data_IF_839875273945
#
_entry.id   IF_839875273945
#
_cell.length_a   1.000
_cell.length_b   1.000
_cell.length_c   1.000
_cell.angle_alpha   90.00
_cell.angle_beta   90.00
_cell.angle_gamma   90.00
#
_symmetry.space_group_name_H-M   'P 1'
#
loop_
_entity.id
_entity.type
_entity.pdbx_description
1 polymer ?
#
# COMPACT_ATOMS: atom_id res chain seq x y z
N UNK A 1 -1.35 -12.17 -26.68
CA UNK A 1 -2.00 -11.84 -25.79
C UNK A 1 -1.38 -10.41 -25.46
N UNK A 2 -0.20 -9.38 -26.12
CA UNK A 2 -0.12 -8.25 -26.05
C UNK A 2 -0.67 -7.33 -27.17
N UNK A 3 -1.11 -7.96 -28.05
CA UNK A 3 -1.21 -7.38 -29.37
C UNK A 3 -2.81 -7.18 -28.78
N UNK A 4 -3.48 -8.16 -28.36
CA UNK A 4 -5.33 -8.27 -28.08
C UNK A 4 -5.23 -7.20 -26.95
N UNK A 5 -4.50 -7.07 -26.15
CA UNK A 5 -4.67 -6.39 -25.19
C UNK A 5 -4.73 -4.56 -25.64
N UNK A 6 -3.77 -4.20 -26.05
CA UNK A 6 -3.76 -2.96 -26.69
C UNK A 6 -4.77 -2.62 -27.40
N UNK A 7 -5.67 -3.49 -28.54
CA UNK A 7 -6.82 -3.54 -29.00
C UNK A 7 -8.11 -3.09 -27.89
N UNK A 8 -7.98 -3.56 -27.06
CA UNK A 8 -9.11 -3.17 -25.18
C UNK A 8 -8.87 -1.79 -24.88
N UNK A 9 -7.90 -1.17 -25.33
CA UNK A 9 -7.18 0.15 -24.86
C UNK A 9 -8.06 1.28 -25.95
N UNK A 10 -8.89 2.11 -25.64
CA UNK A 10 -9.02 3.15 -26.12
C UNK A 10 -7.77 3.47 -26.86
N UNK A 11 -8.33 4.32 -28.30
CA UNK A 11 -7.01 4.76 -29.11
C UNK A 11 -6.08 6.02 -29.10
N UNK A 12 -6.62 6.73 -28.10
CA UNK A 12 -6.13 8.02 -27.46
C UNK A 12 -5.54 7.50 -26.11
N UNK A 13 -5.46 6.47 -25.55
CA UNK A 13 -4.89 6.07 -24.06
C UNK A 13 -3.15 5.70 -24.25
N UNK A 14 -2.54 6.01 -23.52
CA UNK A 14 -0.94 5.15 -23.61
C UNK A 14 -1.21 4.17 -23.29
N UNK A 15 -0.71 3.09 -23.89
CA UNK A 15 -0.26 1.83 -23.53
C UNK A 15 1.16 1.14 -23.26
N UNK A 16 1.47 0.83 -22.41
CA UNK A 16 2.77 0.17 -21.63
C UNK A 16 3.32 -1.16 -20.58
N UNK A 17 3.85 -2.01 -20.80
CA UNK A 17 4.00 -3.13 -19.99
C UNK A 17 5.15 -2.66 -19.02
N UNK A 18 4.87 -3.03 -17.54
CA UNK A 18 5.77 -3.23 -16.39
C UNK A 18 5.57 -4.02 -16.05
N UNK A 19 7.05 -4.87 -15.26
CA UNK A 19 7.30 -5.65 -14.92
C UNK A 19 8.43 -5.38 -13.54
N UNK A 20 8.15 -6.20 -12.59
CA UNK A 20 8.91 -5.69 -11.27
C UNK A 20 9.48 -7.24 -11.08
N UNK A 21 11.45 -6.88 -10.64
CA UNK A 21 12.06 -7.82 -10.46
C UNK A 21 12.92 -7.62 -8.96
N UNK A 22 13.48 -8.70 -8.33
CA UNK A 22 14.91 -7.73 -7.75
C UNK A 22 15.73 -7.49 -8.18
N UNK A 23 16.02 -6.36 -7.48
CA UNK A 23 17.43 -5.17 -7.90
C UNK A 23 18.29 -6.22 -7.62
N UNK A 24 18.77 -7.67 -7.15
CA UNK A 24 19.87 -8.23 -7.21
C UNK A 24 19.79 -8.99 -8.19
N UNK A 25 18.39 -9.27 -9.13
CA UNK A 25 18.40 -9.76 -10.08
C UNK A 25 19.33 -9.31 -11.69
N UNK A 26 20.52 -9.04 -11.73
CA UNK A 26 21.00 -8.29 -12.60
C UNK A 26 21.02 -9.68 -14.28
N UNK A 27 20.48 -10.83 -14.37
CA UNK A 27 20.34 -11.36 -15.84
C UNK A 27 18.96 -10.53 -16.23
N UNK A 28 17.83 -10.81 -15.18
CA UNK A 28 16.59 -10.20 -15.69
C UNK A 28 16.52 -8.63 -16.35
N UNK A 29 17.60 -7.84 -15.22
CA UNK A 29 17.91 -6.54 -15.41
C UNK A 29 18.58 -6.56 -16.97
N UNK A 30 19.39 -7.14 -17.11
CA UNK A 30 20.14 -7.04 -18.83
C UNK A 30 19.51 -7.25 -19.91
N UNK A 31 18.04 -8.63 -19.30
CA UNK A 31 17.60 -9.28 -20.80
C UNK A 31 16.45 -7.42 -20.75
N UNK A 32 15.53 -6.92 -19.71
CA UNK A 32 14.84 -5.45 -20.03
C UNK A 32 15.58 -4.64 -20.48
N UNK A 33 16.77 -3.90 -20.26
CA UNK A 33 17.65 -3.12 -20.70
C UNK A 33 17.73 -3.15 -21.75
N UNK A 34 18.36 -4.47 -22.92
CA UNK A 34 18.35 -4.76 -23.93
C UNK A 34 17.03 -4.78 -24.60
N UNK A 35 16.08 -5.21 -24.44
CA UNK A 35 14.22 -5.38 -24.98
C UNK A 35 13.91 -3.76 -24.67
N UNK A 36 14.48 -2.63 -24.52
CA UNK A 36 14.81 -1.60 -24.70
C UNK A 36 13.29 -0.99 -23.49
N UNK A 37 13.31 -1.56 -22.22
CA UNK A 37 13.04 -1.17 -21.15
C UNK A 37 13.25 -0.22 -20.39
N UNK A 38 13.33 0.39 -19.06
CA UNK A 38 13.37 1.72 -18.26
C UNK A 38 12.94 1.42 -17.33
N UNK A 39 14.14 1.54 -16.08
CA UNK A 39 13.63 1.87 -14.90
C UNK A 39 13.19 2.98 -14.45
N UNK A 40 11.90 2.65 -14.26
CA UNK A 40 10.86 3.55 -13.36
C UNK A 40 10.86 4.18 -12.14
N UNK A 41 11.29 3.15 -11.00
CA UNK A 41 10.84 2.78 -9.86
C UNK A 41 11.52 2.09 -8.69
N UNK A 42 11.89 2.66 -8.11
CA UNK A 42 12.10 1.32 -6.37
C UNK A 42 11.77 1.02 -5.78
N UNK A 43 10.86 -0.41 -5.23
CA UNK A 43 9.84 -0.37 -4.67
C UNK A 43 10.97 -1.18 -3.50
N UNK A 44 10.65 -0.91 -2.45
CA UNK A 44 11.23 -1.95 -0.45
C UNK A 44 10.00 -2.86 -0.09
N UNK A 45 10.25 -3.94 0.30
CA UNK A 45 10.14 -4.77 1.31
C UNK A 45 10.71 -4.41 2.27
N UNK A 46 10.17 -3.68 3.84
CA UNK A 46 11.25 -3.56 4.31
C UNK A 46 9.60 -4.07 5.81
N UNK A 47 11.03 -4.80 6.60
CA UNK A 47 10.37 -5.92 7.86
C UNK A 47 11.07 -5.39 8.99
N UNK A 48 10.44 -5.53 9.91
CA UNK A 48 11.21 -5.45 11.48
C UNK A 48 10.18 -7.18 11.83
N UNK A 49 11.22 -7.06 13.05
CA UNK A 49 11.15 -8.39 14.01
C UNK A 49 11.10 -8.16 15.05
N UNK A 50 9.84 -8.56 16.01
CA UNK A 50 9.59 -8.13 17.48
C UNK A 50 10.06 -9.13 17.94
N UNK A 51 11.50 -8.80 19.06
CA UNK A 51 11.78 -9.18 20.02
C UNK A 51 10.73 -9.58 21.73
N UNK A 52 10.19 -8.12 21.12
CA UNK A 52 9.38 -7.76 22.68
C UNK A 52 8.00 -7.28 22.42
N UNK A 53 7.45 -6.88 23.54
CA UNK A 53 5.79 -6.08 22.83
C UNK A 53 6.21 -4.56 22.16
N UNK A 54 5.44 -4.16 20.92
CA UNK A 54 5.69 -3.06 20.49
C UNK A 54 5.14 -1.82 21.20
N UNK A 55 6.28 -0.93 21.45
CA UNK A 55 5.97 0.36 22.41
C UNK A 55 4.72 1.24 21.80
N UNK A 56 3.45 1.25 22.56
CA UNK A 56 1.99 1.63 22.68
C UNK A 56 2.08 3.14 23.21
N UNK A 57 1.49 4.04 21.35
CA UNK A 57 1.27 5.37 21.59
C UNK A 57 -0.38 5.42 21.69
N UNK A 58 -0.72 6.64 22.45
CA UNK A 58 -1.78 6.98 22.11
C UNK A 58 -2.28 7.79 21.30
N UNK A 59 -3.88 7.56 20.32
CA UNK A 59 -3.76 7.84 19.00
C UNK A 59 -4.11 9.80 19.83
N UNK A 60 -3.86 10.82 18.57
CA UNK A 60 -4.48 12.22 18.31
C UNK A 60 -5.74 12.44 19.19
N UNK A 61 -5.60 13.68 19.77
CA UNK A 61 -7.10 13.89 20.43
C UNK A 61 -8.08 13.93 19.65
N UNK A 62 -9.04 13.32 20.03
CA UNK A 62 -10.23 13.46 18.94
C UNK A 62 -10.52 12.32 18.13
N UNK A 63 -9.46 11.37 17.98
CA UNK A 63 -9.43 10.33 17.17
C UNK A 63 -9.81 8.95 18.30
N UNK A 64 -10.58 7.83 17.53
CA UNK A 64 -10.86 6.74 18.29
C UNK A 64 -10.73 6.30 17.32
N UNK A 65 -10.28 4.55 17.76
CA UNK A 65 -10.33 3.22 17.04
C UNK A 65 -11.44 2.56 17.20
N UNK A 66 -12.27 2.32 15.90
CA UNK A 66 -13.54 1.41 16.00
C UNK A 66 -13.12 0.16 15.16
N UNK A 67 -13.89 -0.59 15.69
CA UNK A 67 -13.93 -2.02 14.72
C UNK A 67 -14.76 -1.72 13.44
N UNK A 68 -13.86 -2.58 12.45
CA UNK A 68 -14.50 -2.39 11.09
C UNK A 68 -15.82 -3.16 10.98
N UNK A 69 -16.91 -2.57 10.31
CA UNK A 69 -18.24 -3.27 10.44
C UNK A 69 -18.42 -3.16 8.54
N UNK A 70 -18.29 -4.70 8.19
CA UNK A 70 -18.60 -5.09 7.01
C UNK A 70 -20.13 -4.67 6.62
N UNK A 71 -20.17 -4.02 5.09
CA UNK A 71 -21.35 -3.82 4.70
C UNK A 71 -21.77 -1.77 5.11
N UNK A 72 -21.74 -2.01 6.36
CA UNK A 72 -22.10 -0.40 6.35
C UNK A 72 -20.69 0.54 6.40
N UNK A 73 -19.60 0.00 6.62
CA UNK A 73 -18.41 0.59 6.60
C UNK A 73 -17.53 0.91 5.11
N UNK A 74 -17.90 -0.21 4.46
CA UNK A 74 -16.78 -1.03 2.94
C UNK A 74 -16.73 0.66 2.51
N UNK A 75 -17.82 1.21 1.54
CA UNK A 75 -17.98 2.28 0.63
C UNK A 75 -17.21 3.15 0.99
N UNK A 76 -17.09 3.71 2.70
CA UNK A 76 -16.67 4.54 3.77
C UNK A 76 -15.07 4.58 3.56
N UNK A 77 -14.65 3.48 3.80
CA UNK A 77 -13.36 3.03 3.50
C UNK A 77 -12.69 2.94 2.53
N UNK A 78 -13.28 2.56 1.50
CA UNK A 78 -12.60 2.48 -0.14
C UNK A 78 -12.96 4.22 -0.33
N UNK A 79 -13.63 4.84 0.04
CA UNK A 79 -13.34 6.37 -0.46
C UNK A 79 -12.38 7.36 0.22
N UNK A 80 -12.24 6.74 1.21
CA UNK A 80 -10.77 7.17 2.65
C UNK A 80 -9.74 6.83 1.89
N UNK A 81 -9.53 5.20 1.18
CA UNK A 81 -8.62 4.43 0.78
C UNK A 81 -8.38 5.39 -0.54
N UNK A 82 -9.16 5.67 -1.79
CA UNK A 82 -9.41 6.61 -2.94
C UNK A 82 -8.57 7.91 -2.88
N UNK A 83 -9.14 8.51 -1.43
CA UNK A 83 -8.51 9.81 -1.20
C UNK A 83 -6.91 9.81 -0.51
N UNK A 84 -6.54 8.96 0.38
CA UNK A 84 -5.62 8.88 0.88
C UNK A 84 -4.21 8.43 0.00
N UNK A 85 -4.80 7.82 -0.95
CA UNK A 85 -3.87 7.42 -1.98
C UNK A 85 -3.62 8.37 -2.94
N UNK A 86 -4.38 9.18 -3.26
CA UNK A 86 -4.90 10.06 -4.85
C UNK A 86 -3.01 10.90 -4.85
N UNK A 87 -2.03 10.82 -4.05
CA UNK A 87 -0.69 11.31 -4.24
C UNK A 87 0.24 10.77 -4.43
N UNK A 88 -0.33 9.09 -4.63
CA UNK A 88 0.90 8.33 -4.65
C UNK A 88 0.95 7.97 -6.22
N UNK A 89 2.37 7.70 -6.85
CA UNK A 89 2.70 7.62 -8.00
C UNK A 89 1.79 6.17 -8.36
N UNK A 90 1.08 6.72 -9.92
CA UNK A 90 0.38 5.24 -10.52
C UNK A 90 -1.32 5.46 -10.06
N UNK A 91 -1.28 6.50 -8.84
CA UNK A 91 -2.63 6.41 -8.82
C UNK A 91 -3.78 6.36 -9.90
N UNK A 92 -4.78 5.84 -9.75
CA UNK A 92 -5.67 5.50 -11.04
C UNK A 92 -6.97 5.52 -10.12
N UNK A 93 -7.98 6.39 -10.34
CA UNK A 93 -9.53 6.28 -9.46
C UNK A 93 -9.92 5.32 -9.41
N UNK A 94 -10.21 4.48 -8.14
CA UNK A 94 -10.84 3.08 -8.11
C UNK A 94 -12.40 3.06 -8.33
N UNK A 95 -12.40 1.65 -8.51
CA UNK A 95 -14.19 1.02 -8.88
C UNK A 95 -14.48 0.07 -7.68
N UNK A 96 -15.28 0.75 -6.60
CA UNK A 96 -15.74 0.55 -5.87
C UNK A 96 -15.60 -1.23 -6.02
N UNK A 97 -16.61 -1.81 -6.78
CA UNK A 97 -16.79 -3.36 -6.52
C UNK A 97 -15.66 -4.19 -7.21
N UNK A 98 -14.35 -3.94 -7.94
CA UNK A 98 -13.25 -4.20 -8.18
C UNK A 98 -12.68 -4.21 -6.99
N UNK A 99 -12.14 -3.00 -6.21
CA UNK A 99 -11.97 -2.91 -4.57
C UNK A 99 -12.52 -3.89 -3.51
N UNK A 100 -14.06 -4.04 -3.69
CA UNK A 100 -14.12 -5.00 -3.16
C UNK A 100 -14.06 -6.47 -3.37
N UNK A 101 -13.98 -6.55 -4.25
CA UNK A 101 -13.67 -8.20 -4.52
C UNK A 101 -11.81 -8.34 -4.37
N UNK A 102 -11.24 -7.46 -4.63
CA UNK A 102 -9.85 -7.62 -4.36
C UNK A 102 -10.15 -7.68 -2.93
N UNK A 103 -10.39 -6.86 -2.03
CA UNK A 103 -9.95 -6.35 -0.73
C UNK A 103 -10.92 -7.14 0.55
N UNK A 104 -11.89 -7.43 0.19
CA UNK A 104 -13.19 -7.84 1.36
C UNK A 104 -13.78 -9.44 1.01
N UNK A 105 -14.11 -9.54 -0.64
CA UNK A 105 -14.78 -10.79 -1.04
C UNK A 105 -13.56 -12.08 -1.10
N UNK A 106 -12.89 -12.45 -0.24
CA UNK A 106 -11.80 -13.08 -0.50
C UNK A 106 -11.72 -14.19 0.72
N UNK A 107 -11.54 -15.40 0.91
CA UNK A 107 -11.68 -15.96 1.71
C UNK A 107 -10.70 -15.92 2.99
N UNK A 108 -9.51 -15.58 2.76
CA UNK A 108 -8.32 -15.21 3.83
C UNK A 108 -8.76 -13.52 4.59
N UNK A 109 -10.24 -13.05 3.83
CA UNK A 109 -9.97 -11.93 4.80
C UNK A 109 -10.85 -11.76 6.28
N UNK A 110 -10.18 -11.55 7.04
CA UNK A 110 -10.27 -10.99 7.99
C UNK A 110 -10.48 -9.48 8.78
N UNK A 111 -11.46 -9.15 9.10
CA UNK A 111 -12.24 -7.89 9.52
C UNK A 111 -11.02 -7.43 10.73
N UNK A 112 -11.15 -8.19 11.36
CA UNK A 112 -10.31 -7.69 13.01
C UNK A 112 -8.78 -7.06 12.58
N UNK A 113 -8.56 -7.80 11.50
CA UNK A 113 -7.27 -6.85 11.39
C UNK A 113 -7.06 -5.51 10.73
N UNK A 114 -8.81 -5.19 10.73
CA UNK A 114 -8.44 -3.81 9.79
C UNK A 114 -8.66 -2.83 10.80
N UNK A 115 -7.64 -1.57 11.38
CA UNK A 115 -7.94 -0.96 12.08
C UNK A 115 -8.55 0.59 11.71
N UNK A 116 -9.41 0.72 11.61
CA UNK A 116 -10.16 1.92 11.37
C UNK A 116 -9.97 3.30 12.92
N UNK A 117 -9.41 4.22 12.00
CA UNK A 117 -9.23 5.35 13.29
C UNK A 117 -10.66 6.56 12.50
N UNK A 118 -11.49 6.99 13.77
CA UNK A 118 -12.18 7.57 13.45
C UNK A 118 -12.22 8.87 14.05
N UNK A 119 -12.62 10.71 13.65
CA UNK A 119 -12.70 11.77 13.93
C UNK A 119 -14.07 12.36 13.74
N UNK A 120 -15.22 11.42 15.30
CA UNK A 120 -16.25 12.41 15.28
C UNK A 120 -16.88 10.67 13.74
N UNK A 121 -17.70 11.22 12.59
CA UNK A 121 -18.45 10.70 11.98
C UNK A 121 -17.44 10.07 10.82
N UNK A 122 -16.57 10.53 10.78
CA UNK A 122 -15.29 10.74 9.86
C UNK A 122 -13.86 9.66 9.61
N UNK A 123 -14.00 9.18 8.62
CA UNK A 123 -12.68 8.61 9.02
C UNK A 123 -11.45 9.05 8.53
N UNK A 124 -10.79 9.37 9.73
CA UNK A 124 -9.59 9.64 9.63
C UNK A 124 -7.94 9.68 9.14
N UNK A 125 -7.99 8.05 9.29
CA UNK A 125 -6.91 7.07 8.53
C UNK A 125 -7.26 5.64 9.06
N UNK A 126 -6.22 4.93 8.47
CA UNK A 126 -6.62 3.16 8.24
C UNK A 126 -5.37 2.48 8.66
N UNK A 127 -5.55 1.21 8.60
CA UNK A 127 -4.95 0.50 8.38
C UNK A 127 -5.18 -0.86 8.24
N UNK A 128 -5.25 -1.49 6.90
CA UNK A 128 -5.58 -2.64 6.61
C UNK A 128 -4.40 -3.48 6.69
N UNK A 129 -4.69 -4.30 7.05
CA UNK A 129 -3.77 -5.53 7.51
C UNK A 129 -4.20 -6.83 7.30
N UNK A 130 -3.26 -7.62 6.70
CA UNK A 130 -3.61 -9.51 6.68
C UNK A 130 -2.26 -10.20 7.21
N UNK A 131 -2.39 -11.68 6.71
CA UNK A 131 -1.70 -12.46 6.93
C UNK A 131 -0.98 -12.90 5.74
N UNK A 132 0.37 -13.12 5.40
CA UNK A 132 1.42 -13.38 4.46
C UNK A 132 1.90 -14.03 5.01
N UNK A 133 1.81 -15.42 4.79
CA UNK A 133 2.41 -16.67 5.46
C UNK A 133 2.27 -16.69 6.84
N UNK A 134 3.77 -16.75 7.08
CA UNK A 134 4.06 -16.66 8.81
C UNK A 134 4.59 -15.24 9.11
N UNK A 135 4.32 -13.70 8.50
CA UNK A 135 4.56 -12.71 8.27
C UNK A 135 3.29 -11.65 8.56
N UNK A 136 2.90 -11.04 9.52
CA UNK A 136 2.30 -10.00 9.32
C UNK A 136 2.28 -8.85 8.58
N UNK A 137 1.30 -8.60 7.56
CA UNK A 137 1.20 -7.84 6.20
C UNK A 137 0.50 -6.76 6.62
N UNK A 138 1.10 -5.23 6.70
CA UNK A 138 0.75 -4.31 6.39
C UNK A 138 0.16 -3.64 4.96
N UNK A 139 -0.89 -4.36 4.49
CA UNK A 139 -1.14 -3.71 2.94
C UNK A 139 -1.30 -2.53 2.43
N UNK A 140 -2.36 -2.11 3.31
CA UNK A 140 -2.73 -0.40 3.41
C UNK A 140 -2.28 0.47 4.65
N UNK A 141 -1.58 1.81 4.67
CA UNK A 141 -1.98 2.51 5.58
C UNK A 141 -1.76 3.70 5.20
N UNK A 142 -3.08 4.46 5.39
CA UNK A 142 -3.59 5.55 4.83
C UNK A 142 -3.72 6.91 5.95
N UNK A 143 -3.60 8.02 6.21
CA UNK A 143 -4.16 9.17 6.49
C UNK A 143 -4.76 10.25 5.86
N UNK A 144 -5.82 10.60 5.91
CA UNK A 144 -6.38 11.69 5.28
C UNK A 144 -5.60 12.92 5.39
N UNK A 145 -5.74 13.78 4.38
CA UNK A 145 -4.93 15.19 4.01
C UNK A 145 -5.44 16.01 6.02
N UNK A 146 -6.66 16.36 6.00
CA UNK A 146 -7.15 16.88 7.36
C UNK A 146 -6.34 16.08 8.35
N UNK A 147 -5.68 15.21 8.66
CA UNK A 147 -5.43 14.20 9.81
C UNK A 147 -3.86 14.54 10.00
N UNK A 148 -2.76 14.65 8.53
CA UNK A 148 -1.77 14.22 8.48
C UNK A 148 -0.98 14.94 9.57
N UNK A 149 0.39 14.69 9.78
CA UNK A 149 1.61 15.04 10.51
C UNK A 149 1.21 15.48 12.05
N UNK A 150 0.13 14.78 12.29
CA UNK A 150 -0.49 14.51 13.93
C UNK A 150 -0.07 13.62 14.60
N UNK A 151 1.02 12.52 14.23
CA UNK A 151 1.10 10.93 14.74
C UNK A 151 0.32 9.98 14.35
N UNK A 152 -0.95 10.25 13.55
CA UNK A 152 -1.85 9.44 13.30
C UNK A 152 -1.31 8.03 12.60
N UNK A 153 -0.50 8.33 11.62
CA UNK A 153 0.20 6.90 10.95
C UNK A 153 1.16 6.02 11.68
N UNK A 154 1.91 6.72 12.46
CA UNK A 154 3.04 6.14 13.54
C UNK A 154 1.59 5.48 14.41
N UNK A 155 0.93 5.80 15.44
CA UNK A 155 -0.37 5.09 16.13
C UNK A 155 -0.57 4.00 15.45
N UNK A 156 -1.52 3.84 13.90
CA UNK A 156 -2.42 3.15 13.18
C UNK A 156 -1.08 1.58 13.06
N UNK A 157 0.28 2.42 12.95
CA UNK A 157 1.24 0.89 12.68
C UNK A 157 1.84 0.80 13.79
N UNK A 158 1.81 1.51 15.13
CA UNK A 158 2.13 0.25 16.17
C UNK A 158 1.38 -0.34 16.94
N UNK A 159 0.29 0.10 16.56
CA UNK A 159 -1.06 -0.56 16.92
C UNK A 159 -1.12 -1.85 16.38
N UNK A 160 -1.03 -1.76 15.07
CA UNK A 160 -1.36 -3.04 14.10
C UNK A 160 0.01 -3.86 14.39
N UNK A 161 0.88 -3.34 14.59
CA UNK A 161 2.45 -4.35 15.29
C UNK A 161 1.93 -4.80 16.35
N UNK A 162 1.31 -3.94 17.56
CA UNK A 162 0.92 -5.05 18.78
C UNK A 162 0.30 -5.65 18.67
N UNK A 163 -1.23 -5.87 17.63
CA UNK A 163 -2.38 -6.41 17.23
C UNK A 163 -1.55 -7.82 16.53
N UNK A 164 -0.28 -7.86 15.92
CA UNK A 164 -0.06 -8.92 14.79
C UNK A 164 1.35 -10.10 16.42
N UNK A 165 1.60 -8.56 17.43
CA UNK A 165 2.02 -9.49 18.33
C UNK A 165 1.31 -10.46 19.36
N UNK A 166 0.38 -9.49 19.60
CA UNK A 166 -0.20 -10.48 20.22
C UNK A 166 -1.04 -11.95 19.56
N UNK A 167 -0.88 -12.15 18.90
CA UNK A 167 -1.64 -13.42 17.77
C UNK A 167 -0.49 -13.66 17.43
N UNK A 168 1.02 -13.93 18.51
CA UNK A 168 2.20 -14.48 18.02
C UNK A 168 2.89 -14.35 16.27
N UNK A 169 2.56 -13.01 15.94
CA UNK A 169 3.19 -12.92 14.48
C UNK A 169 4.24 -12.00 14.65
N UNK A 170 5.63 -12.30 14.64
CA UNK A 170 6.76 -11.67 15.13
C UNK A 170 7.48 -11.16 14.42
N UNK A 171 7.34 -11.59 13.18
CA UNK A 171 7.62 -10.39 11.74
C UNK A 171 6.94 -10.13 11.05
N UNK A 172 7.02 -8.65 10.80
CA UNK A 172 5.84 -7.68 10.23
C UNK A 172 6.53 -7.14 9.19
N UNK A 173 5.81 -7.04 8.18
CA UNK A 173 6.46 -6.53 6.62
C UNK A 173 5.31 -5.78 5.94
N UNK A 174 5.66 -4.81 5.19
CA UNK A 174 5.31 -4.21 4.26
C UNK A 174 5.88 -3.93 3.20
N UNK A 175 5.20 -3.30 1.86
CA UNK A 175 6.14 -2.42 0.78
C UNK A 175 5.43 -1.11 0.60
N UNK A 176 6.87 -0.55 0.33
CA UNK A 176 6.62 0.97 -0.18
C UNK A 176 7.38 1.64 -1.62
N UNK A 177 7.46 2.72 -1.91
CA UNK A 177 7.77 3.02 -3.16
C UNK A 177 8.77 3.55 -2.39
N UNK A 178 10.14 3.35 -2.98
CA UNK A 178 11.37 4.07 -2.33
C UNK A 178 11.35 5.44 -2.41
N UNK A 179 10.84 5.98 -3.83
CA UNK A 179 10.45 7.76 -4.02
C UNK A 179 9.26 8.14 -2.87
N UNK A 180 8.57 7.41 -1.87
CA UNK A 180 6.72 8.14 -1.73
C UNK A 180 7.11 9.26 -0.71
N UNK A 181 6.17 10.03 -1.47
CA UNK A 181 6.62 11.86 -1.30
C UNK A 181 5.99 12.28 -0.09
N UNK A 182 5.10 11.16 1.12
CA UNK A 182 4.43 11.60 2.01
C UNK A 182 5.21 11.17 3.14
N UNK A 183 6.45 10.50 2.95
CA UNK A 183 7.17 10.47 4.03
C UNK A 183 7.14 9.03 4.88
N UNK A 184 6.68 8.41 3.84
CA UNK A 184 6.46 6.78 4.66
C UNK A 184 7.21 5.82 5.45
N UNK A 185 8.56 6.25 3.97
CA UNK A 185 9.98 5.70 4.30
C UNK A 185 10.52 5.92 5.63
N UNK A 186 10.55 6.99 6.08
CA UNK A 186 10.94 7.58 7.49
C UNK A 186 10.23 7.37 8.36
N UNK A 187 9.11 7.42 8.36
CA UNK A 187 8.06 6.81 9.32
C UNK A 187 8.24 5.11 9.54
N UNK A 188 8.58 4.34 8.42
CA UNK A 188 8.87 2.97 9.06
C UNK A 188 10.24 2.75 9.83
N UNK A 189 11.04 3.45 8.91
CA UNK A 189 12.50 3.16 9.58
C UNK A 189 12.52 3.97 11.41
N UNK A 190 11.40 4.67 11.43
CA UNK A 190 11.93 5.35 12.62
C UNK A 190 10.90 4.01 13.70
N UNK A 191 9.82 3.52 13.19
CA UNK A 191 9.47 2.28 14.12
C UNK A 191 10.00 0.72 14.04
N UNK A 192 11.33 1.01 13.52
CA UNK A 192 12.45 -0.12 13.92
C UNK A 192 12.08 -1.03 12.18
N UNK A 193 11.44 -0.98 11.21
CA UNK A 193 11.44 -1.81 10.23
C UNK A 193 13.13 -1.32 9.33
N UNK A 194 13.62 -2.30 8.40
CA UNK A 194 14.80 -1.95 7.57
C UNK A 194 13.72 -2.61 5.97
N UNK A 195 14.80 -2.80 5.00
CA UNK A 195 14.88 -2.75 4.06
C UNK A 195 15.30 -4.62 4.17
N UNK A 196 14.46 -5.27 3.47
CA UNK A 196 14.76 -6.52 3.62
C UNK A 196 15.11 -7.22 2.08
N UNK A 197 14.15 -6.45 1.28
CA UNK A 197 14.09 -6.44 -0.23
C UNK A 197 14.09 -5.74 -0.80
N UNK A 198 14.71 -5.49 -2.12
CA UNK A 198 14.65 -4.13 -3.18
C UNK A 198 14.30 -4.69 -3.99
N UNK A 199 12.90 -4.10 -4.71
CA UNK A 199 12.70 -4.53 -6.26
C UNK A 199 12.98 -3.24 -7.10
N UNK A 200 13.04 -3.62 -8.03
CA UNK A 200 12.73 -2.26 -9.13
C UNK A 200 11.72 -2.44 -10.60
N UNK A 201 11.03 -1.40 -10.73
CA UNK A 201 10.20 -1.29 -11.34
C UNK A 201 10.51 -1.21 -13.04
N UNK A 202 10.25 -2.09 -14.22
CA UNK A 202 11.16 -1.61 -15.62
C UNK A 202 9.48 -1.24 -15.81
N UNK A 203 9.81 -0.21 -17.37
CA UNK A 203 8.73 0.18 -17.89
C UNK A 203 8.94 0.40 -19.55
N UNK A 204 8.47 -0.28 -20.44
CA UNK A 204 8.43 -0.30 -21.83
C UNK A 204 6.87 0.19 -22.62
N UNK A 205 7.01 1.45 -23.13
CA UNK A 205 6.40 1.77 -23.70
C UNK A 205 5.78 1.20 -24.99
N UNK A 206 4.27 0.90 -25.33
CA UNK A 206 4.05 0.14 -26.57
C UNK A 206 3.36 1.12 -27.18
N UNK A 207 2.41 2.10 -26.60
CA UNK A 207 1.68 3.00 -27.44
C UNK A 207 1.72 4.37 -26.27
N UNK A 208 2.49 5.04 -27.53
CA UNK A 208 2.24 7.03 -26.74
C UNK A 208 0.38 7.21 -26.87
N UNK A 209 0.07 8.13 -26.14
CA UNK A 209 -1.11 8.52 -25.54
C UNK A 209 -1.05 9.35 -24.18
N UNK A 210 -2.67 9.60 -23.57
CA UNK A 210 -2.82 10.14 -22.42
C UNK A 210 -3.00 8.92 -21.47
N UNK A 211 -2.18 9.16 -20.34
CA UNK A 211 -2.24 8.66 -18.95
C UNK A 211 -2.94 8.65 -18.31
N UNK A 212 -3.51 7.45 -17.57
CA UNK A 212 -4.72 7.45 -16.66
C UNK A 212 -4.51 7.88 -15.38
N UNK A 213 -3.03 7.47 -15.15
CA UNK A 213 -2.83 7.43 -14.04
C UNK A 213 -2.18 9.22 -13.59
N UNK A 214 -2.44 9.75 -12.27
CA UNK A 214 -2.67 11.13 -11.55
C UNK A 214 -1.32 11.55 -12.46
N UNK A 215 -1.32 12.75 -12.61
CA UNK A 215 0.06 13.82 -12.91
C UNK A 215 0.39 14.05 -11.66
N UNK A 216 1.68 14.00 -10.97
CA UNK A 216 1.99 14.81 -9.91
C UNK A 216 2.10 16.34 -9.67
#
# INVERSE_FOLDING_TARGET
>A
RVGEMMQLAKPDLRVYIRNGMSAADQVSREIHENEVYRLIRHHWMMEVNLTEAPKVIPFPAGIELRPFVREAQEYLVFQAEDEAFRDHWGHVPGNFNNWKLRKIDREAFDPTLWHIAWDGDQIAGYAQTRYRNEVGWIGNLGVRRPWRKRGLGEALLLHSFNEFYKRGMLTIGLGVDASNPTGATRLYQKVGMQIAVEDVIYEKELRPGRDLESEE
#
